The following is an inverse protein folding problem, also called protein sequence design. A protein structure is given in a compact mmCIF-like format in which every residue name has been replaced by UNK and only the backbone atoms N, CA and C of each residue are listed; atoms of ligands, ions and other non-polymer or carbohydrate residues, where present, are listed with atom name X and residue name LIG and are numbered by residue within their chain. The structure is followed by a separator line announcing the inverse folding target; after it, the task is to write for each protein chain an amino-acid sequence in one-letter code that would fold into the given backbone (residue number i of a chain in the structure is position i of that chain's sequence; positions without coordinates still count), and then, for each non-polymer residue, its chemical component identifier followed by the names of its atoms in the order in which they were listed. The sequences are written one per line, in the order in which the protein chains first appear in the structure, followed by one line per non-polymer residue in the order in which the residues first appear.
data_IF_255177197057
#
_entry.id   IF_255177197057
#
_cell.length_a   1.000
_cell.length_b   1.000
_cell.length_c   1.000
_cell.angle_alpha   90.00
_cell.angle_beta   90.00
_cell.angle_gamma   90.00
#
_symmetry.space_group_name_H-M   'P 1'
#
loop_
_entity.id
_entity.type
_entity.pdbx_description
1 polymer ?
#
# COMPACT_ATOMS: atom_id res chain seq x y z
N UNK A 1 -11.82 -6.97 -36.12
CA UNK A 1 -10.75 -6.52 -36.62
C UNK A 1 -9.99 -5.79 -35.36
N UNK A 2 -9.03 -6.28 -34.56
CA UNK A 2 -8.25 -5.56 -33.95
C UNK A 2 -7.81 -4.76 -34.61
N UNK A 3 -7.79 -3.28 -34.13
CA UNK A 3 -5.94 -2.35 -34.65
C UNK A 3 -5.56 -2.64 -32.90
N UNK A 4 -4.61 -2.56 -33.00
CA UNK A 4 -3.50 -2.05 -32.14
C UNK A 4 -2.92 -0.99 -32.62
N UNK A 5 -3.09 -0.21 -31.71
CA UNK A 5 -2.87 1.07 -32.12
C UNK A 5 -0.97 2.02 -32.40
N UNK A 6 -0.28 1.42 -33.52
CA UNK A 6 0.55 1.52 -34.06
C UNK A 6 1.00 3.05 -32.66
N UNK A 7 2.02 3.28 -32.05
CA UNK A 7 2.82 4.60 -31.61
C UNK A 7 3.77 5.45 -32.11
N UNK A 8 3.47 6.64 -32.76
CA UNK A 8 4.43 7.31 -33.80
C UNK A 8 5.33 8.02 -32.80
N UNK A 9 6.35 7.14 -33.06
CA UNK A 9 7.40 7.37 -31.56
C UNK A 9 8.13 9.09 -32.46
N UNK A 10 7.96 9.50 -33.35
CA UNK A 10 8.71 10.37 -33.91
C UNK A 10 7.84 11.59 -33.78
N UNK A 11 7.08 11.88 -32.89
CA UNK A 11 6.38 12.62 -32.43
C UNK A 11 6.34 13.04 -31.14
N UNK A 12 7.41 11.70 -30.25
CA UNK A 12 8.10 12.46 -28.68
C UNK A 12 9.44 12.87 -28.69
N UNK A 13 9.21 14.71 -28.71
CA UNK A 13 10.84 14.91 -28.73
C UNK A 13 11.17 14.45 -27.38
N UNK A 14 12.67 13.67 -27.94
CA UNK A 14 13.02 13.31 -26.63
C UNK A 14 14.00 14.36 -25.89
N UNK A 15 13.79 15.07 -26.66
CA UNK A 15 15.05 16.06 -26.31
C UNK A 15 13.96 16.96 -24.64
N UNK A 16 12.83 16.84 -25.22
CA UNK A 16 11.47 16.83 -24.14
C UNK A 16 11.89 15.81 -22.76
N UNK A 17 11.65 14.73 -23.69
CA UNK A 17 11.38 13.64 -22.50
C UNK A 17 13.03 13.40 -21.46
N UNK A 18 13.87 13.60 -22.37
CA UNK A 18 15.38 13.82 -21.49
C UNK A 18 15.01 14.39 -20.35
N UNK A 19 14.84 16.17 -20.71
CA UNK A 19 14.75 17.09 -19.77
C UNK A 19 14.10 16.61 -18.20
N UNK A 20 12.58 15.91 -18.86
CA UNK A 20 11.85 16.08 -18.24
C UNK A 20 11.81 14.36 -17.39
N UNK A 21 12.58 13.89 -17.56
CA UNK A 21 13.42 12.60 -17.19
C UNK A 21 14.53 13.20 -15.65
N UNK A 22 14.85 14.42 -16.36
CA UNK A 22 16.28 14.74 -15.75
C UNK A 22 15.53 15.50 -14.31
N UNK A 23 14.75 16.39 -14.98
CA UNK A 23 13.49 17.16 -13.97
C UNK A 23 13.00 15.98 -12.87
N UNK A 24 12.51 15.30 -13.13
CA UNK A 24 11.59 14.44 -11.72
C UNK A 24 13.15 13.35 -11.64
N UNK A 25 13.96 13.20 -12.14
CA UNK A 25 15.21 12.30 -11.47
C UNK A 25 15.80 13.27 -10.54
N UNK A 26 16.03 14.68 -10.56
CA UNK A 26 16.32 15.84 -9.51
C UNK A 26 15.52 15.95 -8.78
N UNK A 27 14.09 16.23 -8.70
CA UNK A 27 13.31 15.96 -7.69
C UNK A 27 13.03 14.30 -6.89
N UNK A 28 13.56 13.38 -7.22
CA UNK A 28 13.98 12.10 -6.99
C UNK A 28 14.70 12.25 -5.90
N UNK A 29 15.89 13.44 -6.00
CA UNK A 29 17.26 12.81 -5.88
C UNK A 29 17.38 14.44 -5.25
N UNK A 30 17.09 14.51 -4.06
CA UNK A 30 17.70 15.27 -2.74
C UNK A 30 18.76 16.31 -3.11
N UNK A 31 17.20 17.90 -3.50
CA UNK A 31 17.47 19.24 -3.09
C UNK A 31 16.89 19.81 -2.71
N UNK A 32 16.76 20.18 -1.46
CA UNK A 32 15.85 21.03 -0.24
C UNK A 32 15.64 21.78 -0.90
N UNK A 33 14.56 22.33 -2.01
CA UNK A 33 14.31 23.96 -2.31
C UNK A 33 12.92 24.05 -1.16
N UNK A 34 13.15 24.44 0.10
CA UNK A 34 11.73 24.53 0.59
C UNK A 34 11.08 25.36 0.21
N UNK A 35 9.96 25.46 -0.01
CA UNK A 35 9.02 26.48 -0.45
C UNK A 35 8.40 26.70 0.36
N UNK A 36 8.09 28.05 1.23
CA UNK A 36 7.34 28.34 1.60
C UNK A 36 6.57 28.95 0.74
N UNK A 37 4.65 28.25 0.57
CA UNK A 37 3.92 28.45 0.22
C UNK A 37 3.00 29.54 0.58
N UNK A 38 2.73 30.00 1.25
CA UNK A 38 1.78 31.04 2.02
C UNK A 38 2.84 32.67 0.89
N UNK A 39 3.73 32.81 0.71
CA UNK A 39 4.27 33.80 -0.62
C UNK A 39 4.14 34.12 -2.04
N UNK A 40 3.32 32.41 -2.08
CA UNK A 40 2.47 32.52 -3.83
C UNK A 40 0.95 32.83 -3.69
N UNK A 41 0.52 33.59 -4.44
CA UNK A 41 -0.81 33.59 -4.84
C UNK A 41 -0.93 32.04 -5.39
N UNK A 42 -2.16 31.62 -4.77
CA UNK A 42 -3.11 29.93 -4.84
C UNK A 42 -4.13 30.52 -5.76
N UNK A 43 -3.82 30.10 -6.67
CA UNK A 43 -5.31 29.94 -7.83
C UNK A 43 -5.96 28.17 -7.83
N UNK A 44 -6.85 28.18 -7.83
CA UNK A 44 -7.61 26.66 -8.10
C UNK A 44 -8.03 27.02 -9.40
N UNK A 45 -7.85 26.07 -10.65
CA UNK A 45 -7.97 26.09 -12.01
C UNK A 45 -7.93 24.71 -12.67
N UNK A 46 -9.31 24.45 -12.53
CA UNK A 46 -9.44 22.97 -13.65
C UNK A 46 -9.38 22.13 -11.46
N UNK A 47 -8.02 21.36 -11.66
CA UNK A 47 -8.44 20.47 -10.69
C UNK A 47 -6.93 20.62 -9.35
N UNK A 48 -6.11 21.78 -10.28
CA UNK A 48 -4.78 21.47 -9.51
C UNK A 48 -4.82 23.02 -8.71
N UNK A 49 -3.81 23.07 -7.60
CA UNK A 49 -3.17 24.85 -7.39
C UNK A 49 -2.04 24.97 -7.92
N UNK A 50 -2.59 26.40 -8.70
CA UNK A 50 -1.32 27.03 -9.62
C UNK A 50 -1.05 28.19 -8.76
N UNK A 51 0.49 28.02 -8.45
CA UNK A 51 1.48 28.64 -7.59
C UNK A 51 2.06 29.91 -8.54
N UNK A 52 1.42 31.42 -8.20
CA UNK A 52 2.28 32.59 -8.82
C UNK A 52 2.91 33.56 -7.82
N UNK A 53 3.79 33.87 -8.09
CA UNK A 53 4.86 34.96 -7.45
C UNK A 53 4.88 35.97 -8.31
N UNK A 54 4.87 37.32 -7.82
CA UNK A 54 4.46 38.69 -8.99
C UNK A 54 4.11 38.69 -9.92
N UNK A 55 2.58 38.02 -9.98
CA UNK A 55 2.40 37.85 -11.27
C UNK A 55 2.60 36.50 -12.57
N UNK A 56 3.81 35.83 -12.16
CA UNK A 56 3.86 34.78 -12.81
C UNK A 56 3.99 33.17 -12.34
N UNK A 57 3.56 32.44 -13.00
CA UNK A 57 3.49 31.30 -12.44
C UNK A 57 4.76 30.16 -12.28
N UNK A 58 5.05 30.16 -10.87
CA UNK A 58 6.30 29.34 -10.47
C UNK A 58 5.79 27.71 -10.86
N UNK A 59 6.54 26.93 -11.59
CA UNK A 59 6.27 25.49 -12.03
C UNK A 59 6.60 24.72 -10.85
N UNK A 60 8.06 25.05 -10.37
CA UNK A 60 8.38 24.13 -9.45
C UNK A 60 7.47 24.28 -7.89
N UNK A 61 7.40 25.48 -7.48
CA UNK A 61 6.23 25.43 -6.37
C UNK A 61 4.87 24.95 -6.72
N UNK A 62 4.47 24.96 -8.20
CA UNK A 62 3.61 24.78 -8.47
C UNK A 62 3.47 23.16 -8.38
N UNK A 63 4.47 22.45 -8.87
CA UNK A 63 4.33 20.84 -8.59
C UNK A 63 4.50 20.37 -6.93
N UNK A 64 5.47 20.53 -6.74
CA UNK A 64 5.80 20.69 -5.50
C UNK A 64 4.52 20.78 -4.29
N UNK A 65 3.61 21.71 -4.76
CA UNK A 65 2.23 21.72 -3.70
C UNK A 65 1.81 20.72 -4.34
N UNK A 66 1.30 20.63 -5.35
CA UNK A 66 0.07 19.42 -5.48
C UNK A 66 0.61 18.39 -5.20
N UNK A 67 2.09 17.85 -5.19
CA UNK A 67 2.53 16.42 -4.37
C UNK A 67 1.97 16.49 -3.24
N UNK A 68 2.77 17.88 -2.47
CA UNK A 68 2.14 17.90 -0.55
C UNK A 68 0.88 17.58 -0.60
N UNK A 69 -0.22 18.21 -1.12
CA UNK A 69 -1.57 18.17 -1.39
C UNK A 69 -1.97 16.40 -1.24
N UNK A 70 -1.14 15.93 -2.55
CA UNK A 70 -1.41 14.39 -3.14
C UNK A 70 -1.26 13.82 -2.03
N UNK A 71 -0.28 13.70 -1.41
CA UNK A 71 0.45 12.89 -0.65
C UNK A 71 0.17 13.44 1.09
N UNK A 72 -1.10 14.21 1.02
CA UNK A 72 -1.69 14.09 2.62
C UNK A 72 -1.00 15.56 3.67
N UNK A 73 0.01 16.23 2.99
CA UNK A 73 0.85 17.07 3.83
C UNK A 73 0.44 18.36 4.14
N UNK A 74 -0.34 18.92 3.19
CA UNK A 74 -1.23 19.97 3.12
C UNK A 74 -2.54 19.29 3.11
N UNK A 75 -3.56 20.06 3.65
CA UNK A 75 -5.01 20.66 3.58
C UNK A 75 -5.70 20.41 2.47
N UNK A 76 -6.79 19.83 1.99
CA UNK A 76 -7.56 19.46 0.59
C UNK A 76 -8.97 20.29 0.93
N UNK A 77 -8.46 21.91 0.17
CA UNK A 77 -9.59 22.13 -0.18
C UNK A 77 -10.62 22.44 -1.11
N UNK A 78 -11.65 21.94 -0.83
CA UNK A 78 -12.95 21.11 -1.70
C UNK A 78 -13.61 21.79 -2.57
N UNK A 79 -13.63 22.12 -3.90
CA UNK A 79 -14.94 22.11 -4.77
C UNK A 79 -14.68 21.03 -5.48
N UNK A 80 -15.59 19.77 -5.86
CA UNK A 80 -15.54 19.11 -6.81
C UNK A 80 -14.01 18.04 -7.24
N UNK A 81 -13.60 16.72 -6.52
CA UNK A 81 -14.02 15.67 -7.16
C UNK A 81 -13.05 14.50 -6.08
N UNK A 82 -13.83 14.50 -4.91
CA UNK A 82 -13.38 13.13 -4.09
C UNK A 82 -13.76 11.70 -5.00
N UNK A 83 -14.00 11.46 -6.27
CA UNK A 83 -13.89 10.00 -6.90
C UNK A 83 -13.05 10.18 -8.24
N UNK A 84 -12.41 11.86 -8.49
CA UNK A 84 -11.63 12.50 -9.40
C UNK A 84 -10.53 11.80 -8.86
N UNK A 85 -9.93 11.90 -7.61
CA UNK A 85 -8.88 11.66 -6.92
C UNK A 85 -8.53 10.09 -6.82
N UNK A 86 -9.24 9.64 -6.62
CA UNK A 86 -9.43 8.07 -6.57
C UNK A 86 -9.54 7.17 -7.66
N UNK A 87 -9.67 7.84 -9.05
CA UNK A 87 -9.54 7.55 -10.35
C UNK A 87 -8.20 7.57 -10.30
N UNK A 88 -7.20 8.77 -10.00
CA UNK A 88 -5.94 9.14 -10.43
C UNK A 88 -5.69 8.57 -9.62
N UNK A 89 -5.88 8.01 -8.26
CA UNK A 89 -4.25 7.36 -7.42
C UNK A 89 -4.76 5.74 -8.23
N UNK A 90 -5.84 5.29 -8.45
CA UNK A 90 -5.86 3.93 -9.00
C UNK A 90 -5.28 4.15 -10.33
N UNK A 91 -5.21 4.93 -11.29
CA UNK A 91 -4.62 4.89 -12.74
C UNK A 91 -3.33 4.82 -12.26
N UNK A 92 -2.70 5.22 -11.41
CA UNK A 92 -1.60 5.84 -10.89
C UNK A 92 -0.78 4.31 -10.34
N UNK A 93 -1.50 3.54 -9.94
CA UNK A 93 -1.73 1.91 -8.91
C UNK A 93 -1.12 1.21 -9.82
N UNK A 94 -2.26 1.09 -10.91
CA UNK A 94 -2.49 -0.21 -11.85
C UNK A 94 -1.12 0.10 -12.70
N UNK A 95 -0.65 1.10 -12.91
CA UNK A 95 0.59 1.18 -13.73
C UNK A 95 1.97 0.84 -13.14
N UNK A 96 2.10 1.66 -11.91
CA UNK A 96 2.92 0.96 -10.79
C UNK A 96 3.20 -0.26 -10.94
N UNK A 97 2.14 -1.07 -10.85
CA UNK A 97 1.81 -2.37 -10.70
C UNK A 97 2.29 -3.17 -12.50
N UNK A 98 2.23 -2.31 -13.36
CA UNK A 98 2.61 -3.10 -14.85
C UNK A 98 1.59 -3.12 -15.39
N UNK A 99 0.48 -2.88 -14.80
CA UNK A 99 -0.58 -3.61 -15.34
C UNK A 99 -1.38 -1.92 -15.96
N UNK A 100 -1.93 -2.49 -17.52
CA UNK A 100 -2.95 -1.06 -18.20
C UNK A 100 -4.35 -0.90 -17.64
N UNK A 101 -4.94 0.26 -17.24
CA UNK A 101 -5.67 0.35 -16.31
C UNK A 101 -7.18 0.24 -17.16
N UNK A 102 -6.74 0.44 -18.35
CA UNK A 102 -8.18 0.02 -19.53
C UNK A 102 -8.18 -0.98 -19.57
N UNK A 103 -7.18 -2.35 -19.89
CA UNK A 103 -7.44 -3.67 -20.41
C UNK A 103 -7.24 -4.43 -19.52
N UNK A 104 -6.16 -4.08 -18.37
CA UNK A 104 -5.84 -4.75 -17.07
C UNK A 104 -4.65 -6.09 -17.83
N UNK A 105 -4.28 -5.50 -18.87
CA UNK A 105 -2.99 -6.36 -19.62
C UNK A 105 -1.90 -6.19 -19.28
N UNK A 106 -0.85 -6.81 -18.83
CA UNK A 106 1.01 -6.41 -18.64
C UNK A 106 1.52 -5.43 -19.88
N UNK A 107 1.97 -3.84 -18.70
CA UNK A 107 2.37 -2.88 -20.00
C UNK A 107 4.24 -2.73 -19.19
N UNK A 108 4.66 -2.19 -20.36
CA UNK A 108 6.03 -2.12 -19.76
C UNK A 108 6.25 -0.70 -19.52
N UNK A 109 7.22 -0.59 -18.51
CA UNK A 109 7.65 0.71 -17.73
C UNK A 109 7.21 1.93 -18.65
N UNK A 110 7.77 2.00 -19.75
CA UNK A 110 7.59 2.94 -20.93
C UNK A 110 6.51 3.17 -21.33
N UNK A 111 4.92 2.05 -21.70
CA UNK A 111 3.97 2.17 -22.10
C UNK A 111 3.28 2.98 -20.80
N UNK A 112 3.72 2.24 -19.65
CA UNK A 112 2.86 2.77 -18.06
C UNK A 112 3.38 4.63 -18.05
N UNK A 113 4.54 4.76 -18.01
CA UNK A 113 5.24 6.36 -18.10
C UNK A 113 4.28 6.80 -19.39
N UNK A 114 3.99 6.41 -20.48
CA UNK A 114 3.12 7.50 -21.64
C UNK A 114 1.48 7.50 -20.91
N UNK A 115 0.87 6.43 -20.30
CA UNK A 115 -0.15 6.77 -19.61
C UNK A 115 -0.40 7.84 -18.30
N UNK A 116 1.03 7.33 -17.59
CA UNK A 116 0.83 8.87 -16.49
C UNK A 116 0.93 10.20 -17.24
N UNK A 117 2.12 10.68 -18.26
CA UNK A 117 2.52 11.41 -18.88
C UNK A 117 1.24 12.47 -19.27
N UNK A 118 0.54 11.27 -20.16
CA UNK A 118 -0.72 11.71 -20.88
C UNK A 118 -1.43 12.28 -20.15
N UNK A 119 -2.29 11.71 -19.27
CA UNK A 119 -2.90 11.77 -17.96
C UNK A 119 -2.59 13.36 -17.06
N UNK A 120 -1.49 13.61 -16.79
CA UNK A 120 -0.69 14.79 -16.42
C UNK A 120 -1.35 16.05 -16.96
N UNK A 121 -0.63 15.30 -18.32
CA UNK A 121 -0.52 16.89 -19.48
C UNK A 121 -2.17 17.09 -19.76
N UNK A 122 -2.77 16.09 -20.05
CA UNK A 122 -4.09 16.37 -20.13
C UNK A 122 -4.78 17.57 -18.64
N UNK A 123 -4.26 17.30 -17.40
CA UNK A 123 -4.77 17.64 -16.43
C UNK A 123 -3.93 19.33 -16.00
N UNK A 124 -3.09 19.31 -16.52
CA UNK A 124 -2.18 20.53 -16.81
C UNK A 124 -2.11 21.26 -17.57
N UNK A 125 -2.61 20.91 -18.79
CA UNK A 125 -1.70 21.77 -20.37
C UNK A 125 -2.84 21.73 -20.84
N UNK A 126 -4.35 21.73 -20.95
CA UNK A 126 -5.60 22.12 -21.32
C UNK A 126 -5.99 21.65 -22.93
N UNK A 127 -4.63 20.71 -23.40
CA UNK A 127 -4.46 21.14 -25.42
C UNK A 127 -4.42 19.52 -25.91
N UNK A 128 -4.46 18.57 -25.43
CA UNK A 128 -4.65 17.55 -25.92
C UNK A 128 -5.71 16.75 -26.81
N UNK A 129 -6.24 17.02 -28.04
CA UNK A 129 -6.85 16.65 -28.77
C UNK A 129 -6.98 15.38 -28.96
N UNK A 130 -6.15 14.53 -28.20
CA UNK A 130 -6.12 12.73 -28.31
C UNK A 130 -7.59 12.18 -27.48
N UNK A 131 -8.45 11.64 -28.10
CA UNK A 131 -9.63 11.29 -27.50
C UNK A 131 -9.82 11.21 -26.09
N UNK A 132 -10.89 11.68 -25.47
CA UNK A 132 -11.03 11.29 -23.91
C UNK A 132 -10.83 9.74 -23.76
N UNK A 133 -10.51 9.72 -22.73
CA UNK A 133 -10.04 8.06 -22.49
C UNK A 133 -11.79 7.88 -21.44
N UNK A 134 -12.50 7.09 -22.49
CA UNK A 134 -13.56 7.00 -21.45
C UNK A 134 -13.30 5.60 -20.83
N UNK A 135 -12.97 5.52 -19.54
CA UNK A 135 -13.17 4.47 -18.52
C UNK A 135 -14.95 3.98 -18.62
N UNK A 136 -14.87 2.92 -18.97
CA UNK A 136 -15.95 2.16 -19.77
C UNK A 136 -16.72 2.09 -17.85
N UNK A 137 -17.60 2.25 -18.07
CA UNK A 137 -18.59 2.33 -16.37
C UNK A 137 -18.46 0.87 -15.64
N UNK A 138 -17.90 -0.13 -16.43
CA UNK A 138 -17.81 -1.46 -16.41
C UNK A 138 -16.69 -2.06 -15.83
N UNK A 139 -15.28 -1.25 -16.46
CA UNK A 139 -13.84 -1.01 -16.09
C UNK A 139 -13.99 -0.41 -14.88
N UNK A 140 -14.40 0.61 -14.57
CA UNK A 140 -14.41 1.52 -13.73
C UNK A 140 -15.07 0.59 -12.38
N UNK A 141 -15.94 -0.49 -12.75
CA UNK A 141 -16.67 -0.93 -11.32
C UNK A 141 -15.93 -2.19 -10.94
N UNK A 142 -15.21 -2.95 -12.05
CA UNK A 142 -14.45 -3.88 -12.05
C UNK A 142 -13.15 -3.12 -10.93
N UNK A 143 -12.61 -2.15 -11.60
CA UNK A 143 -11.34 -1.52 -10.76
C UNK A 143 -11.65 -1.27 -8.89
N UNK A 144 -13.41 -0.60 -9.03
CA UNK A 144 -13.86 -0.10 -7.90
C UNK A 144 -14.16 -1.71 -7.22
N UNK A 145 -14.24 -2.84 -7.65
CA UNK A 145 -14.52 -4.04 -7.18
C UNK A 145 -13.36 -4.58 -6.40
N UNK A 146 -12.24 -4.60 -7.69
CA UNK A 146 -10.90 -5.06 -6.97
C UNK A 146 -10.36 -4.30 -6.00
N UNK A 147 -10.50 -2.86 -6.07
CA UNK A 147 -9.70 -2.30 -4.80
C UNK A 147 -10.80 -2.39 -3.97
N UNK A 148 -11.92 -2.32 -3.95
CA UNK A 148 -12.73 -3.05 -2.61
C UNK A 148 -12.66 -4.49 -2.28
N UNK A 149 -11.75 -5.04 -2.98
CA UNK A 149 -11.45 -6.42 -2.43
C UNK A 149 -10.12 -6.68 -1.89
N UNK A 150 -9.41 -5.78 -2.28
CA UNK A 150 -7.85 -5.73 -1.64
C UNK A 150 -8.04 -5.58 -0.16
N UNK A 151 -6.80 -6.12 0.37
CA UNK A 151 -7.00 -6.67 1.89
C UNK A 151 -5.90 -4.66 2.16
N UNK A 152 -6.38 -4.17 3.36
CA UNK A 152 -5.90 -3.49 3.93
C UNK A 152 -5.17 -3.68 5.33
N UNK A 153 -4.30 -3.47 5.34
CA UNK A 153 -2.98 -3.60 6.96
C UNK A 153 -2.72 -2.20 6.66
N UNK A 154 -3.04 -1.74 8.07
CA UNK A 154 -2.66 -0.55 8.51
C UNK A 154 -1.15 -0.79 9.43
N UNK A 155 0.10 0.48 9.63
CA UNK A 155 1.13 0.31 10.16
C UNK A 155 0.91 -0.22 11.57
N UNK A 156 -0.15 0.38 12.28
CA UNK A 156 -0.60 -0.50 13.93
C UNK A 156 -0.78 -1.80 13.92
N UNK A 157 -1.40 -2.66 12.39
CA UNK A 157 -1.65 -3.92 12.49
C UNK A 157 -0.44 -5.08 12.36
N UNK A 158 0.37 -3.87 11.26
CA UNK A 158 1.62 -4.96 11.20
C UNK A 158 2.69 -4.56 11.98
N UNK A 159 3.19 -3.97 12.75
CA UNK A 159 3.34 -3.74 14.19
C UNK A 159 3.05 -4.94 15.24
N UNK A 160 1.37 -4.94 15.24
CA UNK A 160 1.23 -5.78 16.44
C UNK A 160 1.51 -7.08 15.60
N UNK A 161 1.08 -7.61 14.37
CA UNK A 161 1.17 -8.73 13.68
C UNK A 161 2.97 -9.15 14.02
N UNK A 162 3.86 -8.42 13.51
CA UNK A 162 4.81 -8.34 13.62
C UNK A 162 5.95 -8.69 15.31
N UNK A 163 5.79 -7.70 16.20
CA UNK A 163 6.21 -7.18 17.61
C UNK A 163 5.46 -7.78 18.17
N UNK A 164 4.81 -7.90 18.64
CA UNK A 164 3.18 -7.81 19.87
C UNK A 164 2.82 -5.97 19.93
N UNK A 165 1.64 -5.89 20.18
CA UNK A 165 1.26 -5.10 21.19
C UNK A 165 0.49 -5.25 22.41
N UNK A 166 0.71 -4.09 23.12
CA UNK A 166 0.34 -4.20 24.37
C UNK A 166 -1.39 -4.39 24.82
N UNK A 167 -1.77 -4.84 25.55
CA UNK A 167 -3.15 -5.72 25.58
C UNK A 167 -3.64 -4.62 26.05
N UNK A 168 -3.92 -2.91 25.96
CA UNK A 168 -4.82 -1.82 26.80
C UNK A 168 -3.97 -1.61 27.72
N UNK A 169 -4.52 -1.52 29.32
CA UNK A 169 -3.82 -1.00 30.38
C UNK A 169 -2.76 -2.23 31.07
N UNK A 170 -3.02 -3.62 30.17
CA UNK A 170 -2.21 -4.63 31.08
C UNK A 170 -1.01 -4.52 30.06
N UNK A 171 -0.02 -5.38 31.04
CA UNK A 171 1.24 -6.09 30.50
C UNK A 171 0.97 -7.17 29.64
N UNK A 172 -0.12 -7.46 29.21
CA UNK A 172 -0.12 -8.71 28.21
C UNK A 172 0.27 -8.23 26.77
N UNK A 173 0.24 -9.12 25.76
CA UNK A 173 0.65 -8.93 24.59
C UNK A 173 -0.24 -9.92 23.82
N UNK A 174 -0.85 -8.99 22.33
CA UNK A 174 -1.27 -10.04 21.19
C UNK A 174 -0.74 -9.61 19.83
N UNK A 175 -0.72 -10.58 19.58
CA UNK A 175 0.36 -10.72 18.07
C UNK A 175 1.70 -10.72 18.46
N UNK A 176 2.85 -10.97 17.73
CA UNK A 176 4.29 -10.87 17.89
C UNK A 176 4.27 -12.41 17.13
N UNK A 177 5.01 -12.60 16.09
CA UNK A 177 5.13 -13.46 14.88
C UNK A 177 6.10 -13.32 13.92
N UNK A 178 6.76 -12.46 14.32
CA UNK A 178 8.34 -12.22 13.46
C UNK A 178 9.28 -13.08 13.84
N UNK A 179 9.91 -13.43 13.14
CA UNK A 179 11.37 -14.18 13.53
C UNK A 179 12.41 -12.92 14.21
N UNK A 180 11.78 -11.74 14.37
CA UNK A 180 13.15 -10.47 14.99
C UNK A 180 12.37 -10.75 16.07
N UNK A 181 11.55 -11.55 17.08
CA UNK A 181 11.46 -11.97 18.10
C UNK A 181 12.28 -12.86 18.70
N UNK A 182 13.88 -12.61 19.17
CA UNK A 182 14.57 -13.19 19.74
C UNK A 182 15.83 -12.60 20.62
N UNK A 183 17.05 -12.79 20.84
CA UNK A 183 17.50 -12.54 22.30
C UNK A 183 18.66 -12.15 21.27
N UNK A 184 19.06 -11.41 20.24
CA UNK A 184 19.43 -10.28 19.34
C UNK A 184 18.92 -9.08 19.82
N UNK A 185 17.81 -9.28 19.77
CA UNK A 185 16.85 -7.87 19.81
C UNK A 185 16.65 -7.80 21.10
N UNK A 186 17.23 -6.35 21.80
CA UNK A 186 17.43 -5.67 23.21
C UNK A 186 15.86 -5.65 24.10
N UNK A 187 14.51 -5.15 22.83
CA UNK A 187 13.43 -5.63 23.29
C UNK A 187 12.85 -6.67 23.81
N UNK A 188 13.32 -7.69 23.30
CA UNK A 188 13.13 -9.01 23.79
C UNK A 188 13.87 -10.00 24.36
N UNK A 189 12.94 -10.88 25.68
CA UNK A 189 14.17 -11.82 26.14
C UNK A 189 12.84 -12.86 25.45
N UNK A 190 13.59 -14.19 25.23
CA UNK A 190 13.52 -15.29 24.43
C UNK A 190 13.55 -16.94 24.90
N UNK A 191 12.66 -18.00 24.84
CA UNK A 191 13.13 -19.23 24.96
C UNK A 191 12.45 -19.95 24.00
N UNK A 192 12.88 -20.38 23.03
CA UNK A 192 12.04 -21.68 22.41
C UNK A 192 11.96 -23.05 22.84
N UNK A 193 10.56 -22.87 22.49
CA UNK A 193 10.16 -24.75 22.88
C UNK A 193 10.16 -25.45 22.37
N UNK A 194 9.70 -25.33 20.80
CA UNK A 194 9.36 -26.43 20.02
C UNK A 194 10.27 -25.14 18.36
N UNK A 195 10.43 -26.15 17.48
CA UNK A 195 10.80 -26.11 16.42
C UNK A 195 9.70 -27.11 15.89
N UNK A 196 8.76 -26.43 14.60
CA UNK A 196 8.25 -27.25 13.39
C UNK A 196 8.62 -27.82 12.93
N UNK A 197 8.08 -28.82 11.80
CA UNK A 197 8.76 -29.30 10.61
C UNK A 197 8.46 -28.47 9.33
N UNK A 198 7.77 -27.31 9.45
CA UNK A 198 7.57 -26.22 8.70
C UNK A 198 8.50 -25.21 8.84
N UNK A 199 9.37 -25.37 9.65
CA UNK A 199 10.49 -23.92 10.20
C UNK A 199 10.00 -23.43 10.90
N UNK A 200 8.41 -23.18 11.75
CA UNK A 200 8.16 -22.03 12.50
C UNK A 200 8.48 -22.62 13.62
N UNK A 201 8.74 -21.91 14.75
CA UNK A 201 9.05 -21.77 16.62
C UNK A 201 7.94 -21.83 17.48
N UNK A 202 7.99 -22.80 18.07
CA UNK A 202 6.83 -22.36 19.49
C UNK A 202 8.27 -21.28 20.52
N UNK A 203 7.63 -19.84 20.73
CA UNK A 203 8.63 -19.55 21.65
C UNK A 203 7.61 -18.94 22.75
N UNK A 204 8.48 -18.54 24.03
CA UNK A 204 7.96 -17.74 25.03
C UNK A 204 9.21 -16.59 25.11
N UNK A 205 8.51 -15.49 25.13
CA UNK A 205 8.68 -14.30 25.00
C UNK A 205 8.05 -13.09 26.09
N UNK A 206 9.13 -12.43 26.52
CA UNK A 206 8.60 -11.03 27.00
C UNK A 206 9.29 -9.67 26.18
N UNK A 207 8.68 -8.90 26.04
CA UNK A 207 8.76 -7.75 25.59
C UNK A 207 9.00 -6.30 26.28
N UNK A 208 9.84 -5.89 26.27
CA UNK A 208 10.16 -4.33 27.37
C UNK A 208 9.26 -3.56 26.47
N UNK A 209 8.31 -2.58 26.78
CA UNK A 209 7.57 -1.29 26.36
C UNK A 209 8.16 -0.10 26.21
N UNK A 210 7.33 1.04 25.85
CA UNK A 210 8.43 2.41 25.55
C UNK A 210 8.29 2.65 26.96
N UNK A 211 7.65 2.53 27.60
CA UNK A 211 7.72 3.30 29.47
C UNK A 211 8.47 2.46 30.06
N UNK A 212 9.51 1.62 29.65
CA UNK A 212 10.07 0.59 30.19
C UNK A 212 9.60 -0.66 31.27
N UNK A 213 8.31 -0.91 31.00
CA UNK A 213 7.85 -1.82 32.48
C UNK A 213 7.76 -3.07 30.82
N UNK A 214 8.18 -4.42 31.62
CA UNK A 214 8.68 -5.58 31.26
C UNK A 214 6.86 -6.17 30.92
N UNK A 215 6.59 -7.15 29.55
CA UNK A 215 5.60 -7.93 29.60
C UNK A 215 5.36 -8.84 30.49
N UNK A 216 3.99 -9.62 30.80
CA UNK A 216 4.05 -10.87 30.94
C UNK A 216 4.47 -11.63 29.88
N UNK A 217 5.18 -12.67 29.83
CA UNK A 217 5.59 -13.78 29.34
C UNK A 217 4.32 -14.78 28.46
N UNK A 218 5.09 -14.51 27.17
CA UNK A 218 3.50 -14.87 26.23
C UNK A 218 4.56 -16.34 25.24
N UNK A 219 3.66 -17.45 25.36
CA UNK A 219 3.53 -17.92 24.45
C UNK A 219 3.17 -17.93 22.79
N UNK A 220 3.91 -17.91 21.65
CA UNK A 220 3.66 -17.57 20.20
C UNK A 220 4.21 -18.80 19.08
N UNK A 221 3.67 -18.65 18.14
CA UNK A 221 4.14 -19.28 17.19
C UNK A 221 4.80 -18.63 15.96
N UNK A 222 5.89 -18.26 16.22
CA UNK A 222 6.60 -17.18 15.07
C UNK A 222 7.03 -18.01 13.56
N UNK A 223 7.14 -17.07 12.60
CA UNK A 223 7.47 -17.23 11.54
C UNK A 223 9.05 -18.09 11.70
N UNK A 224 9.57 -18.71 10.07
CA UNK A 224 10.66 -19.20 10.36
C UNK A 224 11.63 -18.15 10.23
N UNK A 225 12.48 -18.72 10.98
CA UNK A 225 14.20 -17.74 11.07
C UNK A 225 14.77 -16.91 10.11
N UNK A 226 14.77 -17.62 8.73
CA UNK A 226 15.14 -16.79 7.59
C UNK A 226 13.98 -16.06 6.71
N UNK A 227 12.94 -16.33 7.30
CA UNK A 227 12.14 -15.36 7.07
C UNK A 227 12.03 -13.72 7.32
N UNK A 228 12.05 -12.62 6.43
CA UNK A 228 12.23 -11.12 6.85
C UNK A 228 10.67 -10.87 7.15
N UNK A 229 10.84 -9.66 7.76
CA UNK A 229 9.86 -9.04 8.25
C UNK A 229 8.66 -8.86 6.96
N UNK A 230 9.41 -8.61 5.82
CA UNK A 230 8.91 -7.77 4.18
C UNK A 230 8.03 -9.43 3.78
N UNK A 231 8.80 -10.22 3.84
CA UNK A 231 8.61 -11.69 3.30
C UNK A 231 7.08 -12.14 3.99
N UNK A 232 6.86 -11.68 5.62
CA UNK A 232 5.91 -12.35 6.38
C UNK A 232 4.94 -11.53 5.98
N UNK A 233 4.73 -9.86 6.18
CA UNK A 233 3.56 -9.19 5.90
C UNK A 233 3.33 -9.39 4.08
N UNK A 234 4.13 -9.68 3.30
CA UNK A 234 3.76 -9.61 1.85
C UNK A 234 2.89 -11.18 1.77
N UNK A 235 3.17 -12.23 2.81
CA UNK A 235 2.54 -13.53 2.53
C UNK A 235 1.27 -13.51 3.49
N UNK A 236 1.19 -12.92 4.57
CA UNK A 236 -0.29 -12.54 5.10
C UNK A 236 -1.05 -11.62 3.88
N UNK A 237 -0.43 -10.89 3.55
CA UNK A 237 -1.12 -10.01 1.98
C UNK A 237 -0.96 -10.72 1.24
N UNK A 238 -0.87 -11.53 0.82
CA UNK A 238 -1.19 -13.02 -0.01
C UNK A 238 -2.20 -13.85 0.06
N UNK A 239 -2.55 -14.42 1.10
CA UNK A 239 -3.11 -15.19 2.02
C UNK A 239 -4.84 -14.53 2.41
N UNK A 240 -4.42 -12.94 2.70
CA UNK A 240 -5.63 -11.97 3.28
C UNK A 240 -6.42 -11.67 2.02
N UNK A 241 -6.13 -11.90 0.64
CA UNK A 241 -6.81 -11.72 -0.79
C UNK A 241 -7.25 -13.14 -1.40
N UNK A 242 -7.12 -14.37 -0.51
CA UNK A 242 -8.00 -15.32 -1.23
C UNK A 242 -9.72 -15.48 -0.76
N UNK A 243 -9.94 -16.78 -1.11
CA UNK A 243 -11.47 -16.89 -0.27
C UNK A 243 -11.38 -17.63 1.16
N UNK A 244 -12.38 -16.64 1.61
CA UNK A 244 -12.45 -16.99 3.34
C UNK A 244 -13.06 -18.17 3.67
N UNK A 245 -12.09 -19.67 4.42
CA UNK A 245 -12.29 -20.69 4.76
C UNK A 245 -13.69 -20.87 5.86
N UNK A 246 -13.79 -19.65 6.27
CA UNK A 246 -14.53 -19.71 7.26
C UNK A 246 -15.04 -18.10 8.09
N UNK A 247 -16.33 -17.73 8.60
CA UNK A 247 -16.88 -16.77 9.10
C UNK A 247 -17.08 -17.38 10.62
N UNK A 248 -17.16 -16.29 11.66
CA UNK A 248 -17.15 -16.11 12.92
C UNK A 248 -18.74 -15.44 13.15
N UNK A 249 -19.97 -16.01 13.70
CA UNK A 249 -21.57 -15.78 13.82
C UNK A 249 -21.46 -14.64 14.51
N UNK A 250 -20.54 -14.26 15.48
CA UNK A 250 -20.39 -13.74 16.71
C UNK A 250 -20.34 -12.11 16.05
N UNK A 251 -19.33 -11.60 15.09
CA UNK A 251 -18.61 -10.52 14.66
C UNK A 251 -18.50 -10.22 13.54
N UNK A 252 -19.01 -11.45 12.98
CA UNK A 252 -18.83 -10.99 11.30
C UNK A 252 -17.12 -11.53 10.55
N UNK A 253 -16.25 -11.80 11.66
CA UNK A 253 -15.24 -11.93 10.95
C UNK A 253 -15.09 -12.88 10.04
N UNK A 254 -14.10 -12.93 9.19
CA UNK A 254 -13.41 -14.14 7.78
C UNK A 254 -12.32 -14.43 8.09
N UNK A 255 -12.33 -16.06 8.17
CA UNK A 255 -10.99 -16.73 8.24
C UNK A 255 -10.62 -17.07 7.24
N UNK A 256 -9.35 -16.72 6.66
CA UNK A 256 -8.71 -16.89 5.35
C UNK A 256 -7.26 -17.92 5.87
N UNK A 257 -7.10 -18.86 4.85
CA UNK A 257 -5.92 -19.70 5.02
C UNK A 257 -5.40 -19.96 3.56
N UNK A 258 -4.18 -20.11 3.97
CA UNK A 258 -3.03 -20.23 2.35
C UNK A 258 -1.99 -20.71 3.54
N UNK A 259 -0.74 -21.34 2.23
CA UNK A 259 0.37 -22.11 2.18
C UNK A 259 1.34 -21.20 1.35
N UNK A 260 2.25 -21.10 1.74
CA UNK A 260 3.49 -20.16 1.66
C UNK A 260 4.86 -20.65 1.55
N UNK A 261 5.53 -20.97 0.88
CA UNK A 261 6.82 -21.56 0.77
C UNK A 261 6.61 -22.29 2.12
N UNK A 262 5.90 -23.66 2.05
CA UNK A 262 5.93 -24.74 2.74
C UNK A 262 4.93 -24.24 4.48
N UNK A 263 4.78 -22.74 4.51
CA UNK A 263 4.30 -22.30 5.75
C UNK A 263 2.67 -22.13 5.58
N UNK A 264 2.02 -22.87 6.44
CA UNK A 264 0.60 -22.44 6.89
C UNK A 264 0.51 -21.29 7.53
N UNK A 265 -0.69 -20.18 7.14
CA UNK A 265 -1.20 -18.83 7.45
C UNK A 265 -2.20 -18.78 7.58
N UNK A 266 -2.59 -18.40 8.95
CA UNK A 266 -3.82 -17.89 8.89
C UNK A 266 -3.95 -16.49 9.03
N UNK A 267 -5.15 -15.74 8.53
CA UNK A 267 -5.65 -14.73 8.61
C UNK A 267 -7.33 -14.04 8.34
N UNK A 268 -6.83 -13.34 9.48
CA UNK A 268 -8.27 -12.81 10.14
C UNK A 268 -8.65 -11.28 9.69
N UNK A 269 -9.73 -11.43 9.20
CA UNK A 269 -10.24 -9.98 8.73
C UNK A 269 -11.80 -9.62 8.89
N UNK A 270 -12.00 -7.82 9.53
CA UNK A 270 -13.19 -7.38 9.65
C UNK A 270 -13.52 -6.32 8.20
N UNK A 271 -14.59 -7.42 7.58
CA UNK A 271 -14.38 -6.70 5.80
C UNK A 271 -12.94 -7.03 5.29
N UNK A 272 -12.66 -5.58 4.78
CA UNK A 272 -11.49 -5.97 4.05
C UNK A 272 -9.86 -5.32 5.00
N UNK A 273 -10.64 -5.28 6.32
CA UNK A 273 -9.33 -4.98 6.90
C UNK A 273 -8.63 -6.34 7.56
N UNK A 274 -7.70 -6.51 7.84
CA UNK A 274 -6.65 -7.50 8.17
C UNK A 274 -6.85 -6.67 9.86
N UNK A 275 -6.96 -7.75 10.61
CA UNK A 275 -7.18 -7.78 12.28
C UNK A 275 -6.17 -8.60 13.07
N UNK A 276 -5.02 -9.57 12.29
CA UNK A 276 -4.48 -10.55 12.56
C UNK A 276 -3.49 -11.48 11.41
N UNK A 277 -2.45 -11.99 11.23
CA UNK A 277 -2.01 -12.83 10.69
C UNK A 277 -0.83 -13.41 11.23
N UNK A 278 -1.00 -15.20 11.08
CA UNK A 278 0.14 -15.72 11.87
C UNK A 278 0.27 -16.83 11.06
N UNK A 279 1.54 -17.35 11.58
CA UNK A 279 1.94 -18.79 10.98
C UNK A 279 0.85 -20.36 12.20
N UNK A 280 0.39 -21.20 11.50
CA UNK A 280 -0.39 -22.21 12.10
C UNK A 280 0.38 -22.92 13.13
N UNK A 281 2.08 -23.14 12.72
CA UNK A 281 2.21 -24.09 13.46
C UNK A 281 1.93 -25.43 13.88
N UNK A 282 0.69 -25.89 13.16
CA UNK A 282 0.09 -26.90 12.77
C UNK A 282 -1.36 -27.03 14.12
N UNK A 283 -1.80 -25.75 14.44
CA UNK A 283 -2.60 -25.29 15.67
C UNK A 283 -3.59 -24.40 14.48
N UNK A 284 -4.17 -25.18 14.00
CA UNK A 284 -5.68 -24.17 13.32
C UNK A 284 -6.31 -23.30 14.34
N UNK A 285 -6.55 -22.17 13.62
CA UNK A 285 -7.21 -20.87 14.19
C UNK A 285 -9.02 -21.47 14.53
N UNK A 286 -9.50 -21.84 16.04
CA UNK A 286 -10.54 -22.29 16.15
C UNK A 286 -11.69 -21.33 15.69
N UNK A 287 -13.14 -21.69 15.94
CA UNK A 287 -13.96 -20.42 16.30
C UNK A 287 -14.93 -19.82 15.31
N UNK A 288 -14.42 -20.77 13.91
CA UNK A 288 -14.71 -20.15 12.63
C UNK A 288 -16.11 -21.33 11.93
N UNK A 289 -17.08 -21.15 11.51
CA UNK A 289 -17.49 -21.95 11.10
C UNK A 289 -17.62 -21.94 9.46
N UNK A 290 -17.15 -23.25 9.00
CA UNK A 290 -17.07 -22.86 7.28
C UNK A 290 -18.19 -22.73 6.59
N UNK A 291 -17.00 -21.48 5.84
CA UNK A 291 -18.54 -21.01 4.45
C UNK A 291 -18.53 -22.21 2.92
N UNK A 292 -19.88 -22.49 3.46
CA UNK A 292 -20.16 -23.86 2.29
C UNK A 292 -20.18 -22.69 1.48
#
# INVERSE_FOLDING_TARGET
NSKTGTYDMSKLNFTTMTRMQNALGKALKNNEKTFNFDEYQKTYRGQMWVLMKNGIVDVEATNAYNAAVLNGELPHESNEAQEEAELLRAVIQSVKEGIDPVTGQEISKAQGFGIISGLVFRYTAGGYKGKKIKIPKNILDKIKKSHKSKSILTSEMEAKILEGQRKGTTNGINGGHSSDINNNNPNFATETVEVNQDGTKVIKFTKQFPDGNISKIKTSTIFPEDWSDKDIIDSILKVSNSTAIGQRKIDGLTLHRGKVDGVEIDVIKKGNKIISGYPVGGKPTPGFETIK
#
